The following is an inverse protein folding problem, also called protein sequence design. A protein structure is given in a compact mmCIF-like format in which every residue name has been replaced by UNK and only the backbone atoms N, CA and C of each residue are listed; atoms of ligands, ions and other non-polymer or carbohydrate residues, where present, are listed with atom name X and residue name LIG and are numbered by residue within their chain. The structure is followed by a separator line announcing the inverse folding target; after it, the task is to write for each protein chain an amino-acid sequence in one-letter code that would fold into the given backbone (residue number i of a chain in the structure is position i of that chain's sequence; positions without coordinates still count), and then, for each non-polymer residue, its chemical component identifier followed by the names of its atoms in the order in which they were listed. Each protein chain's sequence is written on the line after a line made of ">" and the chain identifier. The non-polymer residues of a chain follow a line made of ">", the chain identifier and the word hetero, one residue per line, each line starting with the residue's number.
data_IF_044102899120
#
_entry.id   IF_044102899120
#
_cell.length_a   1.000
_cell.length_b   1.000
_cell.length_c   1.000
_cell.angle_alpha   90.00
_cell.angle_beta   90.00
_cell.angle_gamma   90.00
#
_symmetry.space_group_name_H-M   'P 1'
#
loop_
_entity.id
_entity.type
_entity.pdbx_description
1 polymer ?
#
# COMPACT_ATOMS: atom_id res chain seq x y z
N UNK A 1 20.07 35.74 -21.80
CA UNK A 1 19.94 34.91 -20.60
C UNK A 1 19.08 33.23 -20.27
N UNK A 2 20.65 32.60 -20.28
CA UNK A 2 20.05 31.05 -20.11
C UNK A 2 19.51 30.95 -18.84
N UNK A 3 18.54 30.69 -19.01
CA UNK A 3 17.90 30.32 -17.53
C UNK A 3 17.76 28.84 -17.49
N UNK A 4 18.80 28.59 -16.56
CA UNK A 4 18.85 27.27 -16.13
C UNK A 4 17.90 26.51 -15.41
N UNK A 5 16.84 25.42 -16.46
CA UNK A 5 16.08 24.64 -15.87
C UNK A 5 16.66 23.96 -14.50
N UNK A 6 16.61 24.05 -13.42
CA UNK A 6 16.89 22.64 -12.49
C UNK A 6 16.02 21.80 -12.42
N UNK A 7 16.57 21.02 -12.55
CA UNK A 7 15.77 19.47 -12.58
C UNK A 7 15.52 19.26 -11.51
N UNK A 8 14.57 19.37 -10.40
CA UNK A 8 14.09 19.49 -8.89
C UNK A 8 13.38 17.74 -8.96
N UNK A 9 14.01 16.68 -8.88
CA UNK A 9 13.14 15.34 -9.10
C UNK A 9 12.50 14.96 -7.87
N UNK A 10 12.46 15.85 -6.47
CA UNK A 10 12.30 16.11 -5.42
C UNK A 10 10.85 16.57 -5.51
N UNK A 11 10.61 17.70 -6.23
CA UNK A 11 9.94 18.31 -5.80
C UNK A 11 8.44 17.52 -6.61
N UNK A 12 8.80 16.84 -7.68
CA UNK A 12 7.67 16.17 -8.49
C UNK A 12 7.23 15.52 -7.38
N UNK A 13 7.87 14.18 -6.48
CA UNK A 13 7.61 13.40 -6.00
C UNK A 13 6.78 13.77 -4.62
N UNK A 14 7.23 14.90 -4.17
CA UNK A 14 6.44 15.61 -3.24
C UNK A 14 4.81 16.19 -3.67
N UNK A 15 4.46 15.98 -4.59
CA UNK A 15 3.36 16.60 -5.99
C UNK A 15 2.80 15.11 -6.20
N UNK A 16 2.76 14.31 -6.19
CA UNK A 16 2.43 12.99 -6.35
C UNK A 16 2.16 12.66 -4.97
N UNK A 17 2.79 12.43 -4.13
CA UNK A 17 2.89 12.57 -2.91
C UNK A 17 1.09 13.02 -2.21
N UNK A 18 1.01 14.60 -2.31
CA UNK A 18 0.08 14.92 -1.84
C UNK A 18 -1.14 14.37 -3.00
N UNK A 19 -0.97 14.64 -3.99
CA UNK A 19 -2.16 13.94 -4.66
C UNK A 19 -2.25 12.79 -4.02
N UNK A 20 -1.86 11.44 -3.92
CA UNK A 20 -2.23 10.19 -3.24
C UNK A 20 -2.54 10.38 -1.72
N UNK A 21 -2.25 11.05 -1.43
CA UNK A 21 -2.81 11.97 0.30
C UNK A 21 -4.27 12.82 0.61
N UNK A 22 -4.57 13.11 -0.89
CA UNK A 22 -5.59 13.73 -0.98
C UNK A 22 -6.82 12.56 -1.70
N UNK A 23 -6.58 11.26 -2.15
CA UNK A 23 -7.20 10.49 -2.69
C UNK A 23 -7.25 9.47 -1.38
N UNK A 24 -6.14 8.95 -0.90
CA UNK A 24 -6.16 7.95 0.27
C UNK A 24 -6.19 8.27 1.64
N UNK A 25 -6.18 9.63 2.00
CA UNK A 25 -6.23 10.14 3.27
C UNK A 25 -5.13 10.47 3.57
N UNK A 26 -4.65 11.25 4.41
CA UNK A 26 -3.40 12.09 5.31
C UNK A 26 -2.74 10.74 5.59
N UNK A 27 -1.59 10.22 5.30
CA UNK A 27 -0.85 9.34 5.95
C UNK A 27 -0.62 9.60 7.44
N UNK A 28 -0.17 10.77 7.74
CA UNK A 28 -0.21 11.10 9.15
C UNK A 28 -0.73 11.22 9.98
N UNK A 29 -2.20 11.12 9.58
CA UNK A 29 -3.25 10.27 10.27
C UNK A 29 -2.98 8.96 11.14
N UNK A 30 -1.91 9.19 11.28
CA UNK A 30 -1.46 7.87 12.00
C UNK A 30 -2.02 8.15 13.96
N UNK A 31 -2.91 7.90 13.91
CA UNK A 31 -4.09 8.14 14.89
C UNK A 31 -2.93 7.50 15.99
N UNK A 32 -2.52 8.40 17.09
CA UNK A 32 -2.01 7.63 18.52
C UNK A 32 -1.68 6.50 18.52
N UNK A 33 -0.47 5.55 17.72
CA UNK A 33 0.22 4.76 17.98
C UNK A 33 0.64 4.48 19.40
N UNK A 34 -0.07 4.67 20.38
CA UNK A 34 0.43 4.64 21.38
C UNK A 34 0.72 3.36 22.09
N UNK A 35 0.23 2.33 21.17
CA UNK A 35 0.54 0.58 21.74
C UNK A 35 1.82 0.21 21.49
N UNK A 36 2.52 0.10 22.27
CA UNK A 36 3.76 -0.78 22.34
C UNK A 36 4.00 -2.08 21.51
N UNK A 37 4.56 -2.10 20.48
CA UNK A 37 4.40 -3.41 19.52
C UNK A 37 4.11 -3.48 18.38
N UNK A 38 3.26 -1.99 18.05
CA UNK A 38 2.37 -1.65 17.06
C UNK A 38 3.79 -1.37 15.38
N UNK A 39 3.47 -1.67 14.68
CA UNK A 39 4.39 -1.17 13.20
C UNK A 39 3.73 -1.18 12.65
N UNK A 40 3.91 -0.39 11.34
CA UNK A 40 3.33 0.06 10.11
C UNK A 40 4.38 -0.25 8.92
N UNK A 41 4.15 -1.59 8.12
CA UNK A 41 4.39 -1.70 6.53
C UNK A 41 4.24 -0.24 5.89
N UNK A 42 5.60 -0.22 5.17
CA UNK A 42 5.54 0.72 3.48
C UNK A 42 4.94 0.27 2.78
N UNK A 43 4.09 0.98 2.53
CA UNK A 43 2.98 0.67 1.14
C UNK A 43 3.11 1.47 0.23
N UNK A 44 3.37 0.98 -1.45
CA UNK A 44 3.25 1.70 -2.72
C UNK A 44 2.01 1.66 -2.86
N UNK A 45 1.10 2.96 -3.80
CA UNK A 45 -0.04 2.90 -4.22
C UNK A 45 0.20 3.44 -5.84
N UNK A 46 0.45 2.15 -6.96
CA UNK A 46 -0.08 2.43 -8.28
C UNK A 46 -0.71 2.35 -9.24
N UNK A 47 -1.65 3.71 -9.49
CA UNK A 47 -2.61 3.77 -10.50
C UNK A 47 -2.08 3.51 -11.80
N UNK A 48 -2.58 2.30 -12.41
CA UNK A 48 -2.49 1.97 -13.74
C UNK A 48 -3.54 2.08 -14.66
N UNK A 49 -3.76 1.85 -16.06
CA UNK A 49 -4.75 2.45 -17.05
C UNK A 49 -6.28 1.80 -16.45
N UNK A 50 -5.64 0.27 -16.20
CA UNK A 50 -6.80 -0.60 -16.02
C UNK A 50 -6.80 -1.14 -14.50
N UNK A 51 -5.95 -0.43 -13.94
CA UNK A 51 -6.01 -1.13 -12.36
C UNK A 51 -5.54 -0.32 -11.23
N UNK A 52 -5.27 -0.47 -10.00
CA UNK A 52 -4.99 0.31 -8.97
C UNK A 52 -3.93 -0.91 -8.32
N UNK A 53 -2.77 -0.59 -7.86
CA UNK A 53 -1.98 -1.78 -7.40
C UNK A 53 -1.28 -1.31 -6.14
N UNK A 54 -1.70 -1.96 -4.64
CA UNK A 54 -0.59 -1.91 -3.66
C UNK A 54 0.36 -3.08 -3.23
N UNK A 55 1.26 -2.56 -2.68
CA UNK A 55 2.60 -3.31 -2.70
C UNK A 55 3.00 -2.58 -1.17
N UNK A 56 2.90 -4.15 -0.71
CA UNK A 56 3.44 -3.46 0.84
C UNK A 56 4.08 -4.89 1.49
N UNK A 57 5.43 -4.12 1.86
CA UNK A 57 6.65 -4.71 2.91
C UNK A 57 6.28 -5.26 3.92
N UNK A 58 6.11 -6.75 3.57
CA UNK A 58 5.58 -7.26 5.20
C UNK A 58 6.96 -8.84 5.06
N UNK A 59 8.15 -8.45 5.24
CA UNK A 59 9.24 -9.40 5.41
C UNK A 59 9.03 -10.29 6.28
N UNK A 60 9.15 -11.30 6.54
CA UNK A 60 9.06 -12.09 8.13
C UNK A 60 7.51 -12.37 8.47
N UNK A 61 6.69 -12.05 7.66
CA UNK A 61 4.98 -12.23 8.11
C UNK A 61 4.47 -13.57 7.14
N UNK A 62 3.73 -14.52 7.74
CA UNK A 62 3.49 -16.20 7.69
C UNK A 62 2.12 -15.19 6.50
N UNK A 63 1.82 -16.03 5.72
CA UNK A 63 0.43 -15.50 4.74
C UNK A 63 -0.39 -15.94 5.38
N UNK A 64 -0.87 -17.08 6.66
CA UNK A 64 -1.47 -16.93 7.28
C UNK A 64 -2.21 -16.42 8.35
N UNK A 65 -1.27 -15.18 8.50
CA UNK A 65 -0.89 -14.17 9.83
C UNK A 65 -1.00 -12.85 8.62
N UNK A 66 -2.15 -12.80 7.69
CA UNK A 66 -2.22 -11.74 6.77
C UNK A 66 -3.62 -11.99 6.16
N UNK A 67 -4.47 -10.61 6.84
CA UNK A 67 -5.88 -10.37 6.37
C UNK A 67 -6.25 -9.27 5.19
N UNK A 68 -7.00 -9.61 4.17
CA UNK A 68 -7.47 -8.01 3.70
C UNK A 68 -8.50 -8.20 3.48
N UNK A 69 -9.06 -7.39 3.74
CA UNK A 69 -10.58 -7.37 3.59
C UNK A 69 -10.70 -5.79 2.73
N UNK A 70 -12.13 -5.89 2.13
CA UNK A 70 -12.77 -4.43 1.59
C UNK A 70 -14.30 -4.30 2.39
N UNK A 71 -14.17 -3.40 2.98
CA UNK A 71 -15.25 -3.02 3.73
C UNK A 71 -16.22 -1.12 3.21
N UNK A 72 -17.01 -1.15 3.04
CA UNK A 72 -17.69 0.22 2.35
C UNK A 72 -16.49 1.01 2.10
N UNK A 73 -16.22 0.71 0.60
CA UNK A 73 -15.09 1.02 -0.09
C UNK A 73 -13.40 1.55 1.10
N UNK A 74 -13.57 0.77 2.36
CA UNK A 74 -12.07 1.02 2.40
C UNK A 74 -11.58 -0.29 2.62
N UNK A 75 -10.43 -0.38 1.76
CA UNK A 75 -9.32 -1.31 1.55
C UNK A 75 -8.78 -1.71 3.27
N UNK A 76 -8.90 -3.05 3.88
CA UNK A 76 -8.17 -3.12 5.53
C UNK A 76 -7.14 -4.13 5.00
N UNK A 77 -6.20 -3.24 5.32
CA UNK A 77 -4.97 -4.44 5.28
C UNK A 77 -4.23 -4.83 6.90
N UNK A 78 -4.42 -6.16 6.91
CA UNK A 78 -4.30 -6.51 9.08
C UNK A 78 -2.96 -7.60 8.69
N UNK A 79 -2.43 -7.76 9.87
CA UNK A 79 -1.47 -8.81 9.97
C UNK A 79 -0.63 -9.13 11.47
N UNK A 80 0.14 -9.87 11.46
CA UNK A 80 0.97 -10.01 12.70
C UNK A 80 2.30 -10.54 12.18
N UNK A 81 3.63 -9.96 12.39
CA UNK A 81 4.31 -10.35 12.36
C UNK A 81 5.33 -10.81 13.66
N UNK A 82 5.18 -12.63 14.12
CA UNK A 82 5.64 -13.15 15.03
C UNK A 82 7.02 -12.72 15.45
N UNK A 83 7.43 -12.71 16.76
CA UNK A 83 8.79 -12.87 16.85
C UNK A 83 9.14 -13.78 16.88
N UNK A 84 10.46 -14.28 16.76
CA UNK A 84 11.00 -16.06 16.84
C UNK A 84 11.39 -16.05 18.15
N UNK A 85 10.62 -17.27 18.93
CA UNK A 85 10.66 -17.64 19.85
C UNK A 85 12.07 -17.49 20.77
N UNK A 86 12.92 -16.88 21.09
CA UNK A 86 14.28 -17.50 21.59
C UNK A 86 14.63 -18.68 22.52
N UNK A 87 15.44 -19.18 22.31
CA UNK A 87 16.10 -20.47 23.19
C UNK A 87 16.17 -20.60 24.51
N UNK A 88 15.55 -21.28 25.31
CA UNK A 88 15.63 -21.02 26.85
C UNK A 88 17.42 -20.53 26.92
N UNK A 89 18.75 -21.06 26.42
CA UNK A 89 19.76 -20.56 27.05
C UNK A 89 19.93 -19.53 25.70
N UNK A 90 19.09 -18.97 25.09
CA UNK A 90 19.51 -17.59 24.22
C UNK A 90 20.22 -16.69 24.79
N UNK A 91 20.83 -15.52 25.03
CA UNK A 91 21.70 -14.22 25.69
C UNK A 91 21.59 -13.43 24.17
N UNK A 92 20.70 -12.51 24.48
CA UNK A 92 20.12 -11.52 23.46
C UNK A 92 20.88 -9.96 23.83
N UNK A 93 21.83 -9.67 22.64
CA UNK A 93 22.55 -8.76 22.82
C UNK A 93 22.22 -7.44 22.00
N UNK A 94 20.89 -7.69 21.13
CA UNK A 94 20.72 -6.44 20.44
C UNK A 94 19.53 -7.00 19.59
N UNK A 95 18.09 -5.65 20.13
CA UNK A 95 16.61 -5.99 19.27
C UNK A 95 16.30 -5.35 18.48
N UNK A 96 16.31 -4.86 16.89
CA UNK A 96 16.18 -3.69 16.32
C UNK A 96 14.83 -4.11 14.95
N UNK A 97 15.16 -5.17 15.04
CA UNK A 97 13.48 -5.91 14.19
C UNK A 97 12.06 -5.25 14.87
N UNK A 98 11.34 -4.41 13.96
CA UNK A 98 9.83 -4.37 14.09
C UNK A 98 8.84 -6.01 14.27
N UNK A 99 8.57 -6.29 15.62
CA UNK A 99 7.46 -6.79 15.26
C UNK A 99 6.33 -6.54 15.91
N UNK A 100 4.85 -7.54 15.69
CA UNK A 100 3.56 -7.49 16.49
C UNK A 100 2.52 -6.95 15.16
N UNK A 101 1.55 -6.75 15.80
CA UNK A 101 0.16 -6.26 14.63
C UNK A 101 0.52 -4.77 13.94
N UNK A 102 -0.31 -5.49 12.59
CA UNK A 102 0.10 -3.88 12.24
C UNK A 102 -1.66 -4.02 11.38
N UNK A 103 -1.59 -2.67 11.50
CA UNK A 103 -3.18 -2.35 10.49
C UNK A 103 -2.95 -0.94 9.40
N UNK A 104 -3.29 -1.37 8.29
CA UNK A 104 -3.10 -0.23 7.00
C UNK A 104 -4.94 -0.56 6.67
N UNK A 105 -4.88 1.10 6.73
CA UNK A 105 -6.38 1.44 5.63
C UNK A 105 -6.42 2.16 4.71
N UNK A 106 -7.21 2.18 3.39
CA UNK A 106 -7.35 3.22 2.35
C UNK A 106 -8.64 3.22 1.80
N UNK A 107 -9.20 4.35 1.82
CA UNK A 107 -10.48 4.69 0.93
C UNK A 107 -10.10 4.43 -0.54
N UNK A 108 -10.84 3.42 -1.47
CA UNK A 108 -11.16 3.42 -2.59
C UNK A 108 -11.44 4.18 -3.51
N UNK A 109 -11.34 4.98 -4.50
CA UNK A 109 -12.42 5.46 -5.52
C UNK A 109 -13.42 4.34 -5.59
N UNK A 110 -14.37 4.44 -6.09
CA UNK A 110 -15.54 3.99 -6.45
C UNK A 110 -15.59 3.43 -8.24
N UNK A 111 -14.52 3.81 -8.87
CA UNK A 111 -14.48 3.35 -10.04
C UNK A 111 -13.89 2.24 -9.95
N UNK A 112 -13.59 0.88 -8.86
CA UNK A 112 -12.50 -0.34 -8.50
C UNK A 112 -13.94 -1.26 -8.82
N UNK A 113 -13.50 -2.38 -9.36
CA UNK A 113 -14.15 -3.07 -9.31
C UNK A 113 -13.45 -4.42 -7.70
N UNK A 114 -14.07 -4.21 -6.96
CA UNK A 114 -13.58 -4.49 -5.29
C UNK A 114 -13.95 -6.06 -5.62
N UNK A 115 -14.60 -6.83 -6.48
CA UNK A 115 -14.97 -8.25 -6.27
C UNK A 115 -14.35 -9.01 -7.04
N UNK A 116 -12.96 -8.55 -7.58
CA UNK A 116 -12.20 -8.80 -8.24
C UNK A 116 -10.86 -8.74 -8.11
N UNK A 117 -10.47 -8.63 -6.76
CA UNK A 117 -9.25 -7.90 -6.49
C UNK A 117 -8.49 -9.65 -5.92
N UNK A 118 -7.10 -9.47 -6.61
CA UNK A 118 -6.31 -10.62 -6.76
C UNK A 118 -4.93 -10.26 -5.76
N UNK A 119 -4.64 -10.99 -4.92
CA UNK A 119 -3.35 -10.95 -3.99
C UNK A 119 -2.32 -11.96 -4.12
N UNK A 120 -0.93 -11.48 -4.30
CA UNK A 120 -0.10 -12.35 -4.58
C UNK A 120 0.92 -11.52 -3.55
N UNK A 121 1.73 -12.47 -2.95
CA UNK A 121 2.61 -12.93 -1.64
C UNK A 121 4.02 -13.27 -2.04
N UNK A 122 4.71 -12.59 -2.26
CA UNK A 122 6.37 -12.95 -2.68
C UNK A 122 7.62 -12.07 -2.34
N UNK A 123 8.19 -12.89 -1.46
CA UNK A 123 9.42 -12.37 -1.25
C UNK A 123 9.71 -11.30 -0.37
N UNK A 124 8.35 -11.33 0.89
CA UNK A 124 8.22 -10.59 1.65
C UNK A 124 7.26 -9.30 1.11
N UNK A 125 6.77 -9.36 -0.19
CA UNK A 125 6.35 -8.18 -0.75
C UNK A 125 4.12 -8.53 -1.05
N UNK A 126 3.94 -8.37 -0.25
CA UNK A 126 2.20 -8.46 -0.70
C UNK A 126 1.81 -7.28 -1.49
N UNK A 127 1.54 -7.75 -2.81
CA UNK A 127 0.98 -7.32 -4.14
C UNK A 127 -0.69 -7.65 -4.03
N UNK A 128 -1.42 -6.48 -4.18
CA UNK A 128 -3.06 -6.46 -4.54
C UNK A 128 -3.43 -5.59 -5.64
N UNK A 129 -4.00 -6.56 -6.55
CA UNK A 129 -4.21 -6.02 -7.76
C UNK A 129 -5.87 -5.83 -8.10
N UNK A 130 -6.37 -4.28 -8.00
CA UNK A 130 -7.66 -4.09 -7.78
C UNK A 130 -7.99 -3.73 -9.37
N UNK A 131 -8.63 -4.05 -10.54
CA UNK A 131 -9.15 -3.67 -11.72
C UNK A 131 -10.40 -2.50 -11.52
N UNK A 132 -9.79 -1.80 -12.01
CA UNK A 132 -11.11 -0.48 -12.34
C UNK A 132 -12.38 -1.40 -13.07
N UNK A 133 -13.60 -1.49 -12.80
CA UNK A 133 -15.14 -1.41 -13.25
C UNK A 133 -14.69 -1.35 -14.81
N UNK A 134 -15.58 -1.63 -15.48
CA UNK A 134 -15.23 -1.33 -17.06
C UNK A 134 -15.57 0.15 -17.93
N UNK A 135 -16.79 0.63 -17.07
CA UNK A 135 -17.31 1.68 -17.35
C UNK A 135 -15.81 3.08 -17.24
N UNK A 136 -14.75 2.62 -16.43
CA UNK A 136 -14.04 3.64 -15.91
C UNK A 136 -12.78 3.21 -16.38
N UNK A 137 -12.35 2.29 -17.62
CA UNK A 137 -11.47 2.38 -18.24
C UNK A 137 -11.56 2.94 -19.78
N UNK A 138 -10.07 3.45 -19.53
CA UNK A 138 -9.71 4.11 -20.72
C UNK A 138 -10.39 3.27 -22.13
N UNK A 139 -11.27 3.88 -22.95
CA UNK A 139 -11.79 3.64 -24.18
C UNK A 139 -10.94 4.24 -25.56
N UNK A 140 -10.88 3.73 -26.39
CA UNK A 140 -10.44 4.40 -28.00
C UNK A 140 -11.62 4.34 -28.71
N UNK A 141 -11.91 5.71 -29.38
CA UNK A 141 -12.88 6.31 -29.88
C UNK A 141 -12.49 5.83 -31.20
N UNK A 142 -13.41 5.58 -32.11
CA UNK A 142 -13.04 5.75 -33.42
C UNK A 142 -13.64 6.76 -34.45
N UNK A 143 -12.95 7.22 -34.79
CA UNK A 143 -13.12 8.70 -35.70
C UNK A 143 -13.66 7.86 -37.00
N UNK A 144 -15.17 8.28 -37.70
CA UNK A 144 -15.66 7.95 -38.97
C UNK A 144 -15.54 9.11 -39.64
N UNK A 145 -14.89 8.43 -40.95
CA UNK A 145 -14.58 9.86 -41.81
C UNK A 145 -16.48 10.51 -42.63
N UNK A 146 -16.42 11.33 -42.72
CA UNK A 146 -17.64 11.54 -43.03
C UNK A 146 -17.35 11.86 -44.62
#
# INVERSE_FOLDING_TARGET
>A
MLTVSRWEPFRDLATIQNRLNRIFGDPTSYGNAEEVGTWAPPIDVVEEPDRLVFRAEIPGVSKDDIDVKVENSTLVLRGEKKQVSEKENDTVHRVERFYGTFTRSFTLPSNLDTDKIEARYKDGVLELLIPKAEEAKPRKIQIQAA
#
